data_IF_698147063979
#
_entry.id   IF_698147063979
#
_cell.length_a   1.000
_cell.length_b   1.000
_cell.length_c   1.000
_cell.angle_alpha   90.00
_cell.angle_beta   90.00
_cell.angle_gamma   90.00
#
_symmetry.space_group_name_H-M   'P 1'
#
loop_
_entity.id
_entity.type
_entity.pdbx_description
1 polymer ?
#
# COMPACT_ATOMS: atom_id res chain seq x y z
N UNK A 1 5.10 -10.40 -19.34
CA UNK A 1 3.70 -10.07 -19.30
C UNK A 1 3.72 -8.31 -18.00
N UNK A 2 2.32 -7.99 -18.54
CA UNK A 2 2.03 -7.49 -17.73
C UNK A 2 0.61 -7.75 -16.45
N UNK A 3 0.30 -7.19 -15.14
CA UNK A 3 -0.59 -7.76 -13.99
C UNK A 3 -2.07 -7.68 -15.05
N UNK A 4 -2.39 -6.21 -15.79
CA UNK A 4 -3.76 -6.34 -16.47
C UNK A 4 -3.56 -7.10 -17.99
N UNK A 5 -2.69 -7.54 -18.67
CA UNK A 5 -2.62 -7.97 -19.44
C UNK A 5 -2.68 -9.78 -19.32
N UNK A 6 -2.06 -10.11 -18.42
CA UNK A 6 -2.37 -11.46 -17.52
C UNK A 6 -3.52 -12.05 -16.48
N UNK A 7 -4.30 -10.73 -16.29
CA UNK A 7 -5.73 -10.86 -16.11
C UNK A 7 -6.68 -10.70 -17.19
N UNK A 8 -6.32 -9.90 -18.19
CA UNK A 8 -7.63 -9.91 -19.25
C UNK A 8 -6.96 -11.75 -20.45
N UNK A 9 -6.08 -12.02 -20.16
CA UNK A 9 -5.43 -12.99 -21.40
C UNK A 9 -5.46 -14.40 -20.51
N UNK A 10 -6.16 -14.36 -19.26
CA UNK A 10 -5.65 -15.39 -17.62
C UNK A 10 -6.08 -16.93 -18.34
N UNK A 11 -7.28 -17.47 -19.38
CA UNK A 11 -7.67 -18.23 -19.55
C UNK A 11 -6.38 -18.98 -20.26
N UNK A 12 -5.52 -18.22 -20.94
CA UNK A 12 -4.05 -18.65 -21.48
C UNK A 12 -3.42 -19.08 -20.30
N UNK A 13 -2.87 -18.21 -19.49
CA UNK A 13 -2.24 -18.80 -18.77
C UNK A 13 -2.15 -20.09 -17.49
N UNK A 14 -3.69 -20.24 -17.42
CA UNK A 14 -3.94 -21.35 -16.50
C UNK A 14 -4.08 -22.59 -17.25
N UNK A 15 -3.57 -23.15 -18.09
CA UNK A 15 -2.83 -23.79 -19.17
C UNK A 15 -1.26 -23.96 -19.43
N UNK A 16 -0.73 -23.36 -18.59
CA UNK A 16 0.80 -23.51 -18.56
C UNK A 16 0.96 -23.80 -17.46
N UNK A 17 2.06 -24.73 -17.24
CA UNK A 17 2.60 -25.14 -15.80
C UNK A 17 4.35 -24.38 -15.64
N UNK A 18 4.15 -23.04 -15.07
CA UNK A 18 5.48 -22.74 -15.03
C UNK A 18 6.31 -22.76 -14.00
N UNK A 19 7.41 -22.83 -14.52
CA UNK A 19 9.00 -23.04 -13.45
C UNK A 19 8.78 -22.07 -12.09
N UNK A 20 8.73 -20.84 -12.58
CA UNK A 20 8.83 -19.60 -12.32
C UNK A 20 7.79 -18.44 -11.99
N UNK A 21 7.59 -18.03 -11.12
CA UNK A 21 5.98 -17.08 -11.37
C UNK A 21 6.55 -16.07 -10.08
N UNK A 22 7.46 -14.38 -11.36
CA UNK A 22 7.68 -13.60 -10.41
C UNK A 22 7.51 -12.55 -10.48
N UNK A 23 7.00 -11.92 -9.38
CA UNK A 23 6.47 -10.60 -9.49
C UNK A 23 7.25 -9.64 -9.43
N UNK A 24 7.15 -8.37 -10.02
CA UNK A 24 7.93 -7.23 -9.93
C UNK A 24 6.67 -6.40 -9.39
N UNK A 25 7.45 -5.43 -8.69
CA UNK A 25 6.48 -5.02 -8.15
C UNK A 25 5.13 -5.04 -7.13
N UNK A 26 5.18 -5.88 -6.50
CA UNK A 26 4.17 -6.71 -6.12
C UNK A 26 3.27 -5.90 -4.71
N UNK A 27 3.23 -5.11 -4.89
CA UNK A 27 2.48 -4.11 -4.11
C UNK A 27 1.26 -4.02 -5.04
N UNK A 28 1.23 -4.40 -6.28
CA UNK A 28 0.20 -4.31 -6.97
C UNK A 28 -0.80 -5.75 -6.68
N UNK A 29 -0.37 -6.55 -5.71
CA UNK A 29 -1.35 -8.08 -5.35
C UNK A 29 -1.54 -7.48 -3.82
N UNK A 30 -1.45 -6.32 -3.46
CA UNK A 30 -1.23 -5.76 -1.67
C UNK A 30 -2.91 -6.09 -1.39
N UNK A 31 -3.62 -5.62 -2.31
CA UNK A 31 -5.01 -5.96 -1.95
C UNK A 31 -5.56 -7.27 -2.38
N UNK A 32 -5.55 -8.40 -1.34
CA UNK A 32 -6.34 -9.70 -2.03
C UNK A 32 -7.84 -9.34 -3.11
N UNK A 33 -8.69 -8.39 -2.92
CA UNK A 33 -10.15 -8.48 -3.28
C UNK A 33 -9.74 -7.93 -4.85
N UNK A 34 -8.46 -7.92 -5.44
CA UNK A 34 -8.21 -7.38 -6.71
C UNK A 34 -8.61 -8.61 -7.79
N UNK A 35 -8.55 -7.91 -9.01
CA UNK A 35 -8.81 -9.11 -10.14
C UNK A 35 -7.05 -9.41 -9.97
N UNK A 36 -6.28 -8.34 -9.98
CA UNK A 36 -5.18 -8.48 -10.47
C UNK A 36 -4.27 -9.68 -9.19
N UNK A 37 -4.65 -9.48 -8.02
CA UNK A 37 -4.18 -10.74 -6.75
C UNK A 37 -4.83 -11.58 -7.24
N UNK A 38 -6.41 -11.84 -7.18
CA UNK A 38 -6.33 -13.18 -7.72
C UNK A 38 -6.38 -13.96 -8.77
N UNK A 39 -5.87 -13.41 -10.10
CA UNK A 39 -5.53 -14.04 -11.38
C UNK A 39 -3.76 -14.52 -10.90
N UNK A 40 -2.94 -13.73 -10.13
CA UNK A 40 -2.09 -14.33 -9.85
C UNK A 40 -1.56 -15.22 -9.21
N UNK A 41 -2.46 -15.50 -8.16
CA UNK A 41 -2.64 -16.33 -6.81
C UNK A 41 -2.85 -18.06 -7.70
N UNK A 42 -3.84 -18.04 -8.80
CA UNK A 42 -4.35 -19.26 -9.53
C UNK A 42 -3.25 -19.56 -10.38
N UNK A 43 -1.91 -18.96 -10.57
CA UNK A 43 -1.39 -19.36 -11.74
C UNK A 43 -0.69 -21.04 -11.62
N UNK A 44 -0.60 -21.97 -11.83
CA UNK A 44 0.25 -23.26 -11.53
C UNK A 44 1.90 -23.04 -11.98
N UNK A 45 2.36 -23.11 -10.67
CA UNK A 45 3.89 -22.92 -10.39
C UNK A 45 4.70 -23.60 -9.17
N UNK A 46 5.65 -23.98 -10.05
CA UNK A 46 6.89 -24.81 -8.91
C UNK A 46 7.63 -23.55 -8.13
N UNK A 47 7.62 -22.26 -8.32
CA UNK A 47 8.84 -21.64 -7.69
C UNK A 47 7.72 -20.19 -7.84
N UNK A 48 8.13 -19.36 -7.14
CA UNK A 48 7.20 -17.87 -6.39
C UNK A 48 8.07 -17.24 -5.91
N UNK A 49 8.35 -15.97 -6.34
CA UNK A 49 8.77 -14.79 -5.89
C UNK A 49 8.47 -13.83 -6.17
N UNK A 50 8.39 -12.73 -5.16
CA UNK A 50 7.93 -11.47 -5.28
C UNK A 50 8.97 -10.51 -4.68
N UNK A 51 9.19 -9.08 -5.75
CA UNK A 51 10.18 -8.09 -5.86
C UNK A 51 9.35 -6.96 -5.44
N UNK A 52 9.24 -6.65 -4.30
CA UNK A 52 8.89 -5.03 -3.87
C UNK A 52 9.92 -3.58 -3.08
N UNK A 53 9.94 -2.63 -3.71
CA UNK A 53 10.83 -1.37 -2.82
C UNK A 53 9.82 -1.33 -1.48
N UNK A 54 8.42 -1.79 -1.47
CA UNK A 54 7.64 -1.20 -0.05
C UNK A 54 6.76 -3.15 0.72
N UNK A 55 7.83 -3.68 0.86
CA UNK A 55 6.68 -5.24 1.46
C UNK A 55 5.86 -4.28 2.02
N UNK A 56 6.04 -3.66 3.23
CA UNK A 56 4.81 -3.38 4.37
C UNK A 56 4.77 -1.76 4.18
N UNK A 57 4.00 -1.56 3.66
CA UNK A 57 3.79 0.33 3.76
C UNK A 57 2.41 0.83 4.43
N UNK A 58 1.37 0.29 4.46
CA UNK A 58 0.03 0.49 5.39
C UNK A 58 -0.53 -0.51 6.32
N UNK A 59 -0.68 -2.07 5.74
CA UNK A 59 -1.25 -2.47 7.02
C UNK A 59 -0.51 -3.99 6.65
N UNK A 60 -0.88 -4.73 7.87
CA UNK A 60 -0.32 -6.50 7.81
C UNK A 60 -1.05 -6.99 6.68
N UNK A 61 -2.52 -6.52 6.43
CA UNK A 61 -3.34 -7.08 5.49
C UNK A 61 -2.52 -7.13 4.05
N UNK A 62 -1.10 -6.62 3.55
CA UNK A 62 -0.70 -6.29 2.43
C UNK A 62 0.23 -7.50 2.17
N UNK A 63 0.87 -7.47 3.45
CA UNK A 63 1.87 -8.56 4.15
C UNK A 63 1.33 -9.72 4.00
N UNK A 64 -0.21 -10.21 4.22
CA UNK A 64 -0.34 -11.19 4.11
C UNK A 64 -1.08 -11.70 2.72
N UNK A 65 -1.62 -10.51 1.55
CA UNK A 65 -1.65 -11.06 0.51
C UNK A 65 -0.80 -11.62 -0.03
N UNK A 66 0.75 -10.81 0.10
CA UNK A 66 2.18 -11.32 -0.92
C UNK A 66 2.41 -13.01 0.07
N UNK A 67 2.30 -12.96 1.28
CA UNK A 67 2.51 -14.38 1.23
C UNK A 67 1.51 -15.08 1.04
N UNK A 68 0.20 -14.98 0.52
CA UNK A 68 -0.38 -15.83 0.41
C UNK A 68 -0.65 -16.39 -1.12
N UNK A 69 -0.29 -15.32 -1.81
CA UNK A 69 0.91 -16.18 -3.28
C UNK A 69 2.32 -16.54 -3.28
N UNK A 70 3.04 -16.18 -2.49
CA UNK A 70 4.35 -16.93 -2.08
C UNK A 70 3.95 -18.12 -1.90
N UNK A 71 3.48 -18.84 -0.78
CA UNK A 71 3.09 -19.98 0.39
C UNK A 71 1.66 -19.48 0.83
N UNK A 72 0.57 -20.08 0.26
CA UNK A 72 -0.92 -20.17 0.31
C UNK A 72 -1.04 -21.04 1.88
N UNK A 73 -1.40 -20.57 2.25
CA UNK A 73 -2.00 -21.24 3.74
C UNK A 73 -0.81 -21.27 4.85
N UNK A 74 0.16 -20.23 4.45
CA UNK A 74 1.48 -20.45 5.50
C UNK A 74 0.92 -19.07 6.51
N UNK A 75 0.24 -18.70 6.45
CA UNK A 75 -0.03 -17.61 7.50
C UNK A 75 -1.57 -17.70 7.34
N UNK A 76 -2.31 -18.51 7.23
CA UNK A 76 -3.92 -19.34 7.46
C UNK A 76 -4.47 -18.39 6.38
N UNK A 77 -6.00 -18.37 6.67
CA UNK A 77 -6.79 -17.96 5.85
C UNK A 77 -6.47 -16.12 6.09
N UNK A 78 -6.94 -15.36 5.76
CA UNK A 78 -7.12 -13.86 5.65
C UNK A 78 -8.09 -13.63 7.19
N UNK A 79 -9.18 -14.11 7.42
CA UNK A 79 -9.64 -14.05 8.72
C UNK A 79 -9.31 -14.27 9.94
N UNK A 80 -9.14 -15.63 9.90
CA UNK A 80 -7.87 -16.24 11.00
C UNK A 80 -6.73 -15.48 11.16
N UNK A 81 -6.17 -15.31 10.21
CA UNK A 81 -4.38 -13.77 9.96
C UNK A 81 -5.17 -13.08 11.01
N UNK A 82 -6.27 -12.31 10.73
CA UNK A 82 -7.06 -10.98 10.95
C UNK A 82 -7.50 -11.09 12.69
N UNK A 83 -7.40 -12.05 13.09
CA UNK A 83 -7.81 -12.10 14.41
C UNK A 83 -6.53 -12.56 15.25
N UNK A 84 -6.05 -13.11 14.24
CA UNK A 84 -4.51 -13.98 15.34
C UNK A 84 -3.38 -12.87 15.66
N UNK A 85 -3.00 -11.26 14.41
CA UNK A 85 -1.89 -10.50 14.59
C UNK A 85 -2.13 -9.90 13.83
N UNK A 86 -2.92 -9.51 13.08
CA UNK A 86 -3.32 -7.82 12.90
C UNK A 86 -4.28 -7.38 13.81
N UNK A 87 -5.67 -7.63 13.98
CA UNK A 87 -5.96 -6.78 15.80
C UNK A 87 -5.36 -6.58 16.60
N UNK A 88 -4.74 -7.60 17.20
CA UNK A 88 -4.03 -7.63 18.81
C UNK A 88 -2.73 -6.42 17.99
N UNK A 89 -2.04 -6.74 16.87
CA UNK A 89 -0.82 -5.80 16.32
C UNK A 89 -1.31 -4.42 15.95
N UNK A 90 -2.28 -4.24 15.86
CA UNK A 90 -2.54 -2.97 15.48
C UNK A 90 -3.56 -2.42 16.31
N UNK A 91 -4.51 -2.93 17.12
CA UNK A 91 -5.44 -2.06 17.80
C UNK A 91 -4.80 -2.08 19.48
N UNK A 92 -4.00 -3.32 20.26
CA UNK A 92 -3.89 -4.03 20.94
C UNK A 92 -2.45 -3.96 21.17
N UNK A 93 -1.50 -3.08 20.30
CA UNK A 93 0.26 -3.08 20.49
C UNK A 93 0.58 -4.25 21.17
N UNK A 94 0.21 -5.09 20.46
CA UNK A 94 0.51 -6.66 21.41
C UNK A 94 2.17 -7.28 20.75
N UNK A 95 3.05 -6.99 21.33
CA UNK A 95 4.42 -7.12 21.10
C UNK A 95 4.95 -8.45 21.18
N UNK A 96 4.36 -9.23 21.40
CA UNK A 96 4.58 -11.09 21.89
C UNK A 96 4.56 -11.55 20.12
N UNK A 97 2.78 -10.84 19.62
CA UNK A 97 2.33 -11.24 18.48
C UNK A 97 2.73 -10.62 17.10
N UNK A 98 3.53 -9.25 17.28
CA UNK A 98 4.47 -9.22 16.86
C UNK A 98 5.84 -9.85 16.22
N UNK A 99 6.45 -10.09 17.40
CA UNK A 99 7.42 -10.64 17.04
C UNK A 99 7.19 -12.21 16.86
N UNK A 100 6.37 -12.67 17.18
CA UNK A 100 5.98 -13.63 16.26
C UNK A 100 5.72 -14.27 15.04
N UNK A 101 4.93 -13.06 14.78
CA UNK A 101 5.04 -12.60 13.14
C UNK A 101 5.98 -12.84 12.60
N UNK A 102 7.04 -11.77 13.20
CA UNK A 102 8.26 -10.99 12.64
C UNK A 102 9.16 -12.51 12.06
N UNK A 103 9.25 -13.88 13.26
CA UNK A 103 9.55 -14.87 13.12
C UNK A 103 9.35 -15.72 12.04
N UNK A 104 8.06 -15.35 11.66
CA UNK A 104 7.26 -16.37 10.53
C UNK A 104 7.52 -15.86 9.24
N UNK A 105 7.85 -14.68 9.36
CA UNK A 105 8.29 -13.99 7.93
C UNK A 105 9.33 -13.52 7.73
N UNK A 106 10.39 -13.38 8.96
CA UNK A 106 11.69 -13.22 8.13
C UNK A 106 12.43 -14.30 7.17
N UNK A 107 12.40 -15.33 7.81
CA UNK A 107 13.52 -16.20 6.68
C UNK A 107 13.02 -16.16 4.96
N UNK A 108 11.87 -15.75 4.79
CA UNK A 108 11.45 -15.90 3.77
C UNK A 108 11.90 -13.96 3.07
N UNK A 109 11.91 -13.13 3.78
CA UNK A 109 12.13 -11.85 3.23
C UNK A 109 13.57 -11.61 3.05
N UNK A 110 13.83 -10.91 2.33
CA UNK A 110 15.33 -10.42 1.78
C UNK A 110 14.96 -9.03 1.22
N UNK A 111 15.66 -8.21 2.58
CA UNK A 111 15.49 -6.71 2.76
C UNK A 111 16.94 -6.15 2.34
N UNK A 112 17.48 -5.25 1.09
CA UNK A 112 18.55 -4.86 1.38
C UNK A 112 18.58 -2.80 1.04
N UNK A 113 18.49 -2.32 2.56
CA UNK A 113 18.95 -0.58 1.88
C UNK A 113 19.62 -0.40 0.79
N UNK A 114 19.39 0.81 -0.28
CA UNK A 114 20.15 1.21 -0.86
C UNK A 114 21.57 1.94 -0.29
N UNK A 115 21.51 2.63 1.23
CA UNK A 115 22.66 2.78 2.37
C UNK A 115 23.33 1.13 2.89
N UNK A 116 22.98 0.41 2.79
CA UNK A 116 23.79 -0.97 3.53
C UNK A 116 24.50 -1.11 2.12
N UNK A 117 23.97 -0.78 0.85
CA UNK A 117 24.49 -1.75 -0.09
C UNK A 117 25.73 -0.84 -1.06
N UNK A 118 25.10 0.25 -1.15
CA UNK A 118 25.78 1.43 -2.10
C UNK A 118 26.43 1.78 -1.21
N UNK A 119 27.66 1.73 -0.60
CA UNK A 119 28.36 2.84 -0.10
C UNK A 119 29.13 3.89 -0.63
N UNK A 120 29.45 3.33 -2.13
CA UNK A 120 30.27 4.62 -2.89
C UNK A 120 28.98 5.60 -3.54
N UNK A 121 27.76 5.94 -3.03
CA UNK A 121 26.90 7.15 -3.30
C UNK A 121 26.96 8.05 -2.35
N UNK A 122 27.20 9.42 -2.88
CA UNK A 122 27.10 10.15 -1.84
C UNK A 122 25.39 10.12 -1.12
N UNK A 123 25.82 10.44 0.24
CA UNK A 123 24.37 10.94 1.12
C UNK A 123 23.41 11.67 0.21
N UNK A 124 22.27 11.38 0.46
CA UNK A 124 20.31 11.81 0.08
C UNK A 124 20.74 13.30 0.44
N UNK A 125 20.99 14.31 -0.26
CA UNK A 125 20.38 15.82 -0.48
C UNK A 125 18.98 16.34 -0.40
N UNK A 126 18.41 16.58 0.73
CA UNK A 126 16.95 17.12 0.40
C UNK A 126 16.66 18.66 0.74
N UNK A 127 16.64 19.28 -0.63
CA UNK A 127 16.58 20.83 -0.30
C UNK A 127 15.22 21.13 -0.30
N UNK A 128 14.86 21.85 0.36
CA UNK A 128 13.09 22.12 0.45
C UNK A 128 13.41 23.93 -0.05
N UNK A 129 12.86 23.63 -1.34
CA UNK A 129 12.54 25.30 -1.27
C UNK A 129 11.02 25.85 -1.78
N UNK A 130 10.90 27.08 -1.16
CA UNK A 130 9.94 27.76 -0.74
C UNK A 130 9.26 28.66 -1.69
N UNK A 131 8.77 28.41 -2.57
CA UNK A 131 7.77 28.71 -3.40
C UNK A 131 6.61 30.49 -2.70
N UNK A 132 7.06 31.53 -2.86
CA UNK A 132 6.12 32.26 -2.66
C UNK A 132 4.41 32.32 -3.44
N UNK A 133 3.34 32.60 -2.94
CA UNK A 133 2.47 32.72 -4.16
C UNK A 133 2.65 34.40 -4.66
N UNK A 134 2.17 34.34 -5.69
CA UNK A 134 1.75 35.62 -5.86
C UNK A 134 0.68 36.20 -5.78
N UNK A 135 0.84 37.52 -5.51
CA UNK A 135 -0.63 38.39 -4.98
C UNK A 135 -2.21 37.63 -5.47
N UNK A 136 -2.39 37.09 -6.51
CA UNK A 136 -2.79 36.94 -7.34
C UNK A 136 -3.54 35.39 -6.89
N UNK A 137 -2.64 34.48 -6.70
CA UNK A 137 -2.63 32.82 -6.17
C UNK A 137 -3.02 33.27 -4.68
N UNK A 138 -2.30 33.91 -4.20
CA UNK A 138 -2.71 34.16 -2.68
C UNK A 138 -4.20 34.70 -2.23
N UNK A 139 -5.30 35.61 -3.46
CA UNK A 139 -6.00 35.96 -3.53
C UNK A 139 -7.51 34.88 -3.40
N UNK A 140 -6.85 33.78 -4.59
CA UNK A 140 -7.24 32.95 -4.85
C UNK A 140 -7.50 31.99 -3.74
N UNK A 141 -6.42 31.55 -3.67
CA UNK A 141 -5.94 30.69 -2.65
C UNK A 141 -7.20 30.84 -1.44
N UNK A 142 -6.77 32.46 -0.69
CA UNK A 142 -7.70 32.66 0.75
C UNK A 142 -9.40 32.56 0.80
N UNK A 143 -9.42 33.11 -0.59
CA UNK A 143 -10.94 32.68 -0.80
C UNK A 143 -12.06 31.48 -0.60
N UNK A 144 -10.76 30.73 -1.62
CA UNK A 144 -11.24 28.89 -1.24
C UNK A 144 -10.79 28.41 0.34
N UNK A 145 -9.84 29.03 0.70
CA UNK A 145 -9.67 28.71 2.39
C UNK A 145 -11.05 29.09 3.20
N UNK A 146 -11.88 30.09 2.76
CA UNK A 146 -12.69 30.72 3.82
C UNK A 146 -13.77 29.85 3.60
N UNK A 147 -14.18 29.64 2.27
CA UNK A 147 -15.38 28.92 1.65
C UNK A 147 -15.29 27.77 2.66
N UNK A 148 -14.41 26.97 2.43
CA UNK A 148 -13.93 25.23 3.32
C UNK A 148 -14.41 25.56 4.81
N UNK A 149 -13.57 27.16 5.21
CA UNK A 149 -13.59 27.26 6.42
C UNK A 149 -14.96 27.20 6.74
N UNK A 150 -15.96 27.82 5.98
CA UNK A 150 -17.60 28.24 6.60
C UNK A 150 -18.41 27.02 6.39
N UNK A 151 -17.92 25.83 5.44
CA UNK A 151 -18.43 24.67 4.80
C UNK A 151 -18.16 23.82 6.16
N UNK A 152 -16.82 23.66 6.39
CA UNK A 152 -16.51 22.88 7.66
C UNK A 152 -16.68 22.99 8.90
N UNK A 153 -17.00 24.17 9.09
CA UNK A 153 -17.97 25.16 10.58
C UNK A 153 -19.43 24.66 10.57
N UNK A 154 -20.17 24.74 9.41
CA UNK A 154 -21.54 24.13 9.39
C UNK A 154 -21.70 22.68 9.64
N UNK A 155 -20.78 22.01 9.06
CA UNK A 155 -20.84 20.73 8.74
C UNK A 155 -20.48 19.83 10.82
N UNK A 156 -19.69 20.62 11.77
CA UNK A 156 -19.30 19.93 12.68
C UNK A 156 -20.53 20.70 13.39
N UNK A 157 -21.48 21.53 13.02
CA UNK A 157 -22.68 22.29 13.99
C UNK A 157 -23.83 21.37 13.85
N UNK A 158 -23.80 20.63 12.42
CA UNK A 158 -25.07 19.83 12.39
C UNK A 158 -24.75 17.82 12.18
N UNK A 159 -23.55 17.85 13.39
CA UNK A 159 -22.41 16.81 13.81
C UNK A 159 -22.74 15.44 12.88
N UNK A 160 -22.84 16.13 11.34
CA UNK A 160 -22.47 15.26 10.40
C UNK A 160 -21.42 15.85 9.30
N UNK A 161 -20.26 14.98 9.32
CA UNK A 161 -18.83 15.79 8.74
C UNK A 161 -18.90 14.11 7.49
N UNK A 162 -18.88 14.41 6.04
CA UNK A 162 -18.09 13.44 5.67
C UNK A 162 -16.86 13.26 5.47
N UNK A 163 -16.43 12.14 5.58
CA UNK A 163 -14.79 12.20 5.16
C UNK A 163 -14.61 12.42 4.19
N UNK A 164 -15.12 11.99 2.96
CA UNK A 164 -15.50 12.44 1.31
C UNK A 164 -15.16 13.38 0.95
N UNK A 165 -16.07 14.91 1.18
CA UNK A 165 -16.32 16.05 1.25
C UNK A 165 -15.11 16.98 1.66
N UNK A 166 -14.28 16.10 3.08
CA UNK A 166 -13.11 16.82 3.58
C UNK A 166 -11.86 16.74 2.61
N UNK A 167 -11.71 15.34 1.99
CA UNK A 167 -10.86 14.81 1.33
C UNK A 167 -10.96 15.78 0.29
N UNK A 168 -12.19 15.99 -0.56
CA UNK A 168 -12.24 16.54 -1.77
C UNK A 168 -11.89 18.53 -1.90
N UNK A 169 -12.44 19.05 -0.28
CA UNK A 169 -11.84 20.10 -0.29
C UNK A 169 -9.96 20.78 -0.30
N UNK A 170 -9.81 19.22 0.70
CA UNK A 170 -8.34 19.22 0.68
C UNK A 170 -7.32 19.57 -0.53
N UNK A 171 -8.19 18.48 -1.04
CA UNK A 171 -7.41 18.33 -2.92
C UNK A 171 -7.96 19.26 -3.79
N UNK A 172 -8.48 20.29 -3.36
CA UNK A 172 -9.02 21.41 -3.85
C UNK A 172 -7.89 22.43 -3.38
N UNK A 173 -7.95 22.75 -2.31
CA UNK A 173 -6.64 23.46 -2.06
C UNK A 173 -5.37 23.24 -2.47
N UNK A 174 -5.20 21.99 -2.63
CA UNK A 174 -3.71 21.42 -2.62
C UNK A 174 -4.12 21.56 -4.32
N UNK A 175 -5.05 21.62 -5.29
CA UNK A 175 -4.48 22.12 -6.97
C UNK A 175 -4.27 23.57 -6.73
N UNK A 176 -4.47 24.62 -5.91
CA UNK A 176 -4.27 25.87 -5.85
C UNK A 176 -2.59 25.94 -5.52
N UNK A 177 -2.07 25.07 -5.19
CA UNK A 177 -0.88 25.36 -4.74
C UNK A 177 0.33 24.42 -6.18
#
# INVERSE_FOLDING_TARGET
>A
TSYDYMRRDFELYQEIEFEYVILDEAQYIKNQKTKNAQSVKTLKTRHKLALTGTPIENSLAELWSIFDFLMPQYLYNYHHFKETYEIPIIKNEDQQKQAKLKQLVEPFILRRTKKEVLTELPDKIENNVIIPFTPEEEKVYLANLSTINSELQSAIQVNHIDKIQILAMMTRLRQLC
#
